data_IF_185825256215
#
_entry.id   IF_185825256215
#
_cell.length_a   1.000
_cell.length_b   1.000
_cell.length_c   1.000
_cell.angle_alpha   90.00
_cell.angle_beta   90.00
_cell.angle_gamma   90.00
#
_symmetry.space_group_name_H-M   'P 1'
#
loop_
_entity.id
_entity.type
_entity.pdbx_description
1 polymer ?
#
# COMPACT_ATOMS: atom_id res chain seq x y z
N UNK A 1 63.61 -17.47 22.21
CA UNK A 1 62.90 -16.44 21.09
C UNK A 1 63.75 -17.37 19.57
N UNK A 2 65.39 -17.27 19.50
CA UNK A 2 65.83 -17.24 18.51
C UNK A 2 65.80 -19.12 18.18
N UNK A 3 65.64 -19.92 18.87
CA UNK A 3 65.29 -21.25 18.28
C UNK A 3 64.40 -21.57 17.95
N UNK A 4 62.99 -20.90 18.25
CA UNK A 4 61.71 -21.27 17.71
C UNK A 4 61.53 -20.86 16.43
N UNK A 5 62.37 -19.31 16.07
CA UNK A 5 62.10 -18.93 14.86
C UNK A 5 63.10 -19.84 13.76
N UNK A 6 64.40 -20.34 14.26
CA UNK A 6 65.38 -21.21 13.67
C UNK A 6 64.38 -22.41 12.97
N UNK A 7 63.84 -23.20 13.94
CA UNK A 7 62.89 -24.43 13.83
C UNK A 7 62.17 -24.28 12.82
N UNK A 8 60.96 -23.21 12.47
CA UNK A 8 60.32 -22.48 11.83
C UNK A 8 60.87 -22.35 10.17
N UNK A 9 62.17 -21.83 10.51
CA UNK A 9 62.70 -21.42 9.16
C UNK A 9 63.09 -22.82 9.03
N UNK A 10 63.36 -23.79 9.28
CA UNK A 10 63.94 -25.13 8.67
C UNK A 10 63.13 -25.91 8.39
N UNK A 11 61.83 -25.56 9.05
CA UNK A 11 60.60 -26.24 8.75
C UNK A 11 60.00 -25.94 7.29
N UNK A 12 60.17 -24.42 7.05
CA UNK A 12 59.50 -24.06 5.77
C UNK A 12 60.39 -24.17 4.78
N UNK A 13 62.18 -24.89 4.93
CA UNK A 13 62.50 -24.61 4.45
C UNK A 13 62.40 -26.48 3.33
N UNK A 14 61.61 -27.70 3.93
CA UNK A 14 61.09 -28.42 3.70
C UNK A 14 60.77 -28.64 2.34
N UNK A 15 61.61 -29.22 0.91
CA UNK A 15 60.43 -28.85 -0.12
C UNK A 15 59.19 -29.61 0.02
N UNK A 16 59.13 -30.42 0.55
CA UNK A 16 57.41 -30.94 1.01
C UNK A 16 56.42 -29.61 1.59
N UNK A 17 57.22 -29.01 2.08
CA UNK A 17 56.24 -28.27 3.26
C UNK A 17 56.25 -26.97 1.82
N UNK A 18 57.12 -26.67 1.69
CA UNK A 18 56.87 -25.30 0.33
C UNK A 18 55.86 -25.89 -0.86
N UNK A 19 56.31 -27.07 -1.37
CA UNK A 19 55.15 -27.74 -2.37
C UNK A 19 53.08 -27.52 -1.71
N UNK A 20 53.29 -27.92 -0.83
CA UNK A 20 51.97 -27.60 0.08
C UNK A 20 51.29 -26.92 0.45
N UNK A 21 52.30 -25.49 0.42
CA UNK A 21 51.97 -24.54 1.02
C UNK A 21 51.63 -23.50 -0.54
N UNK A 22 52.31 -24.27 -1.32
CA UNK A 22 51.31 -23.68 -2.81
C UNK A 22 50.76 -24.05 -3.58
N UNK A 23 50.49 -25.32 -3.10
CA UNK A 23 49.52 -25.76 -3.84
C UNK A 23 47.89 -25.16 -2.65
N UNK A 24 47.94 -24.95 -1.73
CA UNK A 24 47.02 -24.34 -0.92
C UNK A 24 47.03 -22.95 -1.33
N UNK A 25 48.01 -22.26 -1.46
CA UNK A 25 47.83 -20.67 -2.33
C UNK A 25 47.09 -21.19 -3.84
N UNK A 26 47.34 -22.17 -4.04
CA UNK A 26 46.46 -22.67 -5.97
C UNK A 26 45.58 -22.91 -5.30
N UNK A 27 44.97 -23.71 -4.65
CA UNK A 27 43.20 -24.09 -4.14
C UNK A 27 42.78 -22.92 -3.64
N UNK A 28 43.24 -21.67 -3.42
CA UNK A 28 42.59 -20.18 -2.80
C UNK A 28 42.65 -19.63 -3.87
N UNK A 29 42.82 -19.92 -5.09
CA UNK A 29 43.02 -19.06 -6.49
C UNK A 29 41.46 -18.59 -6.73
N UNK A 30 40.62 -20.00 -6.98
CA UNK A 30 39.50 -19.86 -6.90
C UNK A 30 38.37 -19.39 -6.27
N UNK A 31 38.72 -19.54 -5.14
CA UNK A 31 37.68 -18.78 -3.96
C UNK A 31 38.07 -17.10 -3.64
N UNK A 32 39.41 -16.74 -4.02
CA UNK A 32 39.39 -15.14 -4.26
C UNK A 32 38.92 -14.52 -5.42
N UNK A 33 38.67 -15.66 -6.71
CA UNK A 33 38.43 -14.92 -7.80
C UNK A 33 36.45 -14.87 -7.52
N UNK A 34 35.95 -15.85 -6.95
CA UNK A 34 34.86 -15.80 -6.75
C UNK A 34 34.23 -14.96 -6.09
N UNK A 35 34.76 -14.73 -4.57
CA UNK A 35 35.14 -13.21 -3.95
C UNK A 35 35.13 -12.16 -4.44
N UNK A 36 36.41 -11.28 -5.90
CA UNK A 36 36.52 -10.72 -6.29
C UNK A 36 35.00 -10.33 -7.38
N UNK A 37 34.77 -11.28 -7.81
CA UNK A 37 33.81 -11.28 -9.22
C UNK A 37 32.51 -11.02 -7.61
N UNK A 38 32.32 -11.19 -6.35
CA UNK A 38 31.18 -10.95 -6.31
C UNK A 38 31.27 -9.57 -5.72
N UNK A 39 31.89 -9.04 -5.18
CA UNK A 39 32.61 -7.57 -5.01
C UNK A 39 32.18 -6.94 -6.04
N UNK A 40 32.75 -6.95 -7.03
CA UNK A 40 32.44 -6.51 -8.21
C UNK A 40 31.32 -5.93 -8.73
N UNK A 41 30.68 -7.44 -8.98
CA UNK A 41 28.71 -7.26 -8.99
C UNK A 41 28.19 -6.89 -7.90
N UNK A 42 28.35 -6.76 -6.86
CA UNK A 42 28.01 -6.16 -5.74
C UNK A 42 28.33 -4.50 -5.75
N UNK A 43 29.42 -4.12 -6.31
CA UNK A 43 29.80 -2.65 -6.45
C UNK A 43 29.08 -2.28 -7.54
N UNK A 44 28.95 -2.48 -8.66
CA UNK A 44 28.28 -2.38 -9.92
C UNK A 44 26.93 -2.70 -9.76
N UNK A 45 26.16 -3.32 -9.06
CA UNK A 45 24.99 -3.34 -8.67
C UNK A 45 24.89 -2.22 -7.71
N UNK A 46 24.54 -0.93 -8.08
CA UNK A 46 23.51 -0.10 -7.63
C UNK A 46 21.99 -0.35 -7.86
N UNK A 47 21.32 -0.57 -6.85
CA UNK A 47 20.09 -0.59 -6.76
C UNK A 47 19.45 0.57 -7.24
N UNK A 48 18.57 0.83 -7.95
CA UNK A 48 18.00 2.00 -8.34
C UNK A 48 16.55 2.47 -7.30
N UNK A 49 16.31 1.11 -6.50
CA UNK A 49 15.36 1.18 -5.88
C UNK A 49 15.91 1.23 -4.23
N UNK A 50 16.91 1.41 -3.85
CA UNK A 50 17.29 1.85 -2.72
C UNK A 50 16.83 3.01 -1.85
N UNK A 51 16.81 4.28 -2.82
CA UNK A 51 16.49 5.17 -2.37
C UNK A 51 14.51 5.12 -2.30
N UNK A 52 13.67 4.29 -2.62
CA UNK A 52 12.27 4.11 -2.17
C UNK A 52 12.45 2.91 -1.27
N UNK A 53 13.10 2.29 -0.78
CA UNK A 53 12.98 1.79 0.74
C UNK A 53 14.29 2.45 1.48
N UNK A 54 14.77 3.98 1.48
CA UNK A 54 15.62 4.54 2.35
C UNK A 54 14.63 5.52 2.21
N UNK A 55 13.24 5.89 1.73
CA UNK A 55 12.12 7.19 2.16
C UNK A 55 10.84 6.51 2.72
N UNK A 56 10.45 4.84 2.64
CA UNK A 56 9.79 4.23 3.16
C UNK A 56 10.07 4.26 4.89
N UNK A 57 11.53 3.89 5.31
CA UNK A 57 12.10 3.40 6.49
C UNK A 57 12.48 4.90 7.21
N UNK A 58 12.51 6.00 6.88
CA UNK A 58 12.98 7.04 7.70
C UNK A 58 11.51 7.87 8.54
N UNK A 59 10.52 7.31 8.35
CA UNK A 59 8.85 7.63 8.92
C UNK A 59 8.88 6.73 10.05
N UNK A 60 9.45 5.48 9.94
CA UNK A 60 8.80 4.77 11.86
C UNK A 60 10.31 5.05 12.52
N UNK A 61 11.39 5.56 12.02
CA UNK A 61 12.36 5.79 13.06
C UNK A 61 12.57 6.66 13.78
N UNK A 62 11.48 7.88 14.02
CA UNK A 62 11.73 8.97 14.70
C UNK A 62 11.27 8.73 16.19
N UNK A 63 10.76 7.71 16.77
CA UNK A 63 10.27 7.43 17.91
C UNK A 63 10.44 6.45 19.20
N UNK A 64 12.02 5.99 19.01
CA UNK A 64 12.65 5.01 19.00
C UNK A 64 14.92 5.43 19.33
N UNK A 65 14.86 6.82 19.36
CA UNK A 65 16.31 7.50 19.54
C UNK A 65 15.88 8.33 20.26
N UNK A 66 15.32 8.60 21.60
CA UNK A 66 15.98 9.13 23.01
C UNK A 66 16.76 8.15 24.16
N UNK A 67 18.06 7.53 23.73
CA UNK A 67 18.51 7.51 24.75
C UNK A 67 19.99 7.72 24.58
N UNK A 68 20.98 7.83 25.34
CA UNK A 68 22.08 8.51 25.42
C UNK A 68 23.31 8.10 24.66
N UNK A 69 24.25 9.00 24.30
CA UNK A 69 25.33 8.26 23.31
C UNK A 69 26.19 7.24 23.69
N UNK A 70 26.55 6.01 23.41
CA UNK A 70 27.60 5.10 23.81
C UNK A 70 27.27 4.05 23.53
N UNK A 71 27.66 3.03 22.94
CA UNK A 71 27.56 1.17 23.12
C UNK A 71 26.43 0.93 22.00
N UNK A 72 27.11 0.98 20.69
CA UNK A 72 26.50 0.41 19.47
C UNK A 72 27.06 -0.78 18.54
N UNK A 73 27.02 -1.68 19.40
CA UNK A 73 28.08 -2.94 18.44
C UNK A 73 27.26 -4.37 19.34
N UNK A 74 26.87 -4.33 20.62
CA UNK A 74 27.15 -5.88 21.40
C UNK A 74 25.95 -6.03 21.25
N UNK A 75 24.52 -5.56 20.61
CA UNK A 75 22.86 -5.98 20.94
C UNK A 75 22.24 -6.54 19.57
N UNK A 76 23.46 -6.34 18.17
CA UNK A 76 23.02 -6.57 16.89
C UNK A 76 23.56 -8.58 17.45
N UNK A 77 24.65 -8.55 17.82
CA UNK A 77 24.96 -9.73 17.79
C UNK A 77 24.10 -11.14 19.32
N UNK A 78 23.41 -10.18 19.58
CA UNK A 78 22.49 -11.00 20.93
C UNK A 78 20.99 -11.64 20.41
N UNK A 79 20.95 -11.00 19.47
CA UNK A 79 19.63 -10.92 18.35
C UNK A 79 19.72 -12.10 17.42
N UNK A 80 21.01 -12.07 16.82
CA UNK A 80 20.97 -13.07 15.73
C UNK A 80 21.37 -14.27 16.46
N UNK A 81 21.71 -14.63 17.80
CA UNK A 81 22.02 -15.88 18.82
C UNK A 81 20.51 -16.32 19.39
N UNK A 82 19.36 -15.69 19.42
CA UNK A 82 18.08 -15.60 20.04
C UNK A 82 17.28 -16.15 18.87
N UNK A 83 17.29 -16.08 17.47
CA UNK A 83 16.74 -16.44 16.51
C UNK A 83 16.97 -17.54 15.94
N UNK A 84 18.27 -17.82 16.18
CA UNK A 84 18.42 -19.34 16.27
C UNK A 84 17.79 -20.98 17.00
N UNK A 85 17.66 -20.32 17.99
CA UNK A 85 17.06 -21.26 19.36
C UNK A 85 15.57 -21.45 19.09
N UNK A 86 14.68 -21.01 17.86
CA UNK A 86 13.44 -20.37 18.17
C UNK A 86 13.03 -21.51 17.06
N UNK A 87 13.94 -22.77 15.86
CA UNK A 87 13.45 -23.47 15.43
C UNK A 87 13.46 -24.76 16.19
N UNK A 88 13.72 -24.73 17.38
CA UNK A 88 13.89 -25.96 17.86
C UNK A 88 12.39 -26.68 18.83
N UNK A 89 11.76 -25.09 19.72
CA UNK A 89 10.52 -25.24 20.18
C UNK A 89 9.41 -25.48 19.55
N UNK A 90 9.11 -25.65 18.02
CA UNK A 90 7.75 -25.80 17.96
C UNK A 90 7.72 -26.99 17.48
N UNK A 91 8.24 -27.92 17.67
CA UNK A 91 8.18 -29.63 17.66
C UNK A 91 7.97 -29.73 18.97
N UNK A 92 8.14 -29.53 20.09
CA UNK A 92 7.79 -29.87 21.71
C UNK A 92 6.06 -29.39 21.70
N UNK A 93 5.92 -28.17 21.05
CA UNK A 93 4.89 -27.91 21.40
C UNK A 93 3.66 -28.64 21.16
N UNK A 94 3.69 -29.18 19.72
CA UNK A 94 2.59 -30.13 19.02
C UNK A 94 3.00 -31.26 20.14
N UNK A 95 3.33 -32.38 20.57
CA UNK A 95 3.07 -33.16 21.37
C UNK A 95 2.44 -33.31 23.15
N UNK A 96 1.99 -31.78 23.30
CA UNK A 96 1.68 -31.53 24.88
C UNK A 96 -0.11 -30.62 24.57
N UNK A 97 -0.67 -30.67 23.46
CA UNK A 97 -2.40 -30.30 23.56
C UNK A 97 -3.11 -31.83 23.07
N UNK A 98 -3.28 -32.14 23.88
CA UNK A 98 -4.07 -32.81 24.73
C UNK A 98 -5.66 -34.33 23.35
N UNK A 99 -4.94 -34.88 23.92
CA UNK A 99 -5.93 -36.27 23.75
C UNK A 99 -6.78 -36.48 24.54
N UNK A 100 -8.70 -36.24 24.73
CA UNK A 100 -9.37 -36.72 25.25
C UNK A 100 -10.90 -36.43 24.66
N UNK A 101 -11.38 -37.66 24.29
CA UNK A 101 -12.74 -38.00 23.72
C UNK A 101 -13.74 -38.27 24.85
N UNK A 102 -15.10 -37.84 24.44
CA UNK A 102 -16.17 -38.72 24.93
C UNK A 102 -17.60 -37.62 24.57
N UNK A 103 -18.34 -38.79 24.38
CA UNK A 103 -19.80 -38.35 23.87
C UNK A 103 -20.46 -39.72 24.30
N UNK A 104 -21.83 -39.78 24.51
CA UNK A 104 -22.91 -38.78 23.84
C UNK A 104 -24.09 -38.81 24.74
N UNK A 105 -25.15 -38.19 24.44
CA UNK A 105 -26.40 -37.69 24.74
C UNK A 105 -26.99 -38.55 25.68
N UNK A 106 -28.69 -38.57 25.76
CA UNK A 106 -30.11 -37.55 25.53
C UNK A 106 -30.96 -37.22 26.72
N UNK A 107 -31.90 -36.38 25.58
CA UNK A 107 -33.57 -36.26 26.93
C UNK A 107 -33.46 -35.14 27.40
N UNK A 108 -34.30 -34.23 27.86
CA UNK A 108 -35.57 -33.72 27.49
C UNK A 108 -36.30 -31.84 27.95
N UNK A 109 -37.48 -31.43 27.82
CA UNK A 109 -38.07 -31.00 28.07
C UNK A 109 -37.81 -29.41 28.39
N UNK A 110 -39.02 -28.47 27.67
CA UNK A 110 -40.00 -27.34 27.97
C UNK A 110 -39.85 -25.97 28.75
N UNK A 111 -40.01 -25.14 27.95
CA UNK A 111 -40.87 -24.18 28.24
C UNK A 111 -40.64 -22.35 28.81
N UNK A 112 -40.98 -21.99 27.52
CA UNK A 112 -41.69 -20.07 27.81
C UNK A 112 -41.15 -18.88 28.74
N UNK A 113 -41.44 -18.45 28.39
CA UNK A 113 -40.65 -16.53 28.46
C UNK A 113 -41.01 -15.29 29.28
N UNK A 114 -40.18 -14.89 29.55
CA UNK A 114 -40.70 -13.66 30.17
C UNK A 114 -39.18 -11.92 29.56
N UNK A 115 -39.93 -11.17 28.96
CA UNK A 115 -40.91 -9.95 29.24
C UNK A 115 -39.91 -8.89 30.11
N UNK A 116 -39.87 -7.69 29.36
CA UNK A 116 -39.48 -6.19 29.75
C UNK A 116 -37.91 -5.76 30.07
N UNK A 117 -37.49 -4.56 29.96
CA UNK A 117 -38.01 -3.04 29.24
C UNK A 117 -37.18 -2.73 28.68
N UNK A 118 -36.91 -1.58 27.77
CA UNK A 118 -36.33 -0.52 27.79
C UNK A 118 -35.23 0.06 28.45
N UNK A 119 -33.96 0.81 27.94
CA UNK A 119 -33.59 2.20 27.93
C UNK A 119 -32.81 2.85 26.80
N UNK A 120 -33.27 3.71 26.28
CA UNK A 120 -32.20 4.84 25.66
C UNK A 120 -31.41 5.52 26.06
N UNK A 121 -30.22 5.80 25.12
CA UNK A 121 -29.24 6.82 25.03
C UNK A 121 -28.61 6.15 24.15
N UNK A 122 -28.55 7.73 23.10
CA UNK A 122 -28.37 7.89 21.77
C UNK A 122 -26.38 8.48 22.19
N UNK A 123 -25.59 8.04 21.44
CA UNK A 123 -24.64 8.99 20.81
C UNK A 123 -23.92 8.30 19.60
N UNK A 124 -24.28 8.54 18.07
CA UNK A 124 -22.91 9.51 17.52
C UNK A 124 -22.47 8.15 16.45
N UNK A 125 -21.96 7.56 16.66
CA UNK A 125 -21.30 6.17 15.99
C UNK A 125 -22.04 6.10 14.41
N UNK A 126 -21.88 7.13 13.09
CA UNK A 126 -22.60 7.07 11.67
C UNK A 126 -22.30 5.60 10.97
N UNK A 127 -22.49 4.46 11.20
CA UNK A 127 -22.57 3.19 10.66
C UNK A 127 -23.21 2.99 9.76
N UNK A 128 -22.46 3.73 8.68
CA UNK A 128 -22.90 3.24 6.97
C UNK A 128 -23.20 1.69 6.71
N UNK A 129 -24.20 1.41 7.43
CA UNK A 129 -24.69 -0.02 7.47
C UNK A 129 -26.14 -0.31 6.95
N UNK A 130 -26.30 1.25 5.80
CA UNK A 130 -27.34 0.55 4.59
C UNK A 130 -27.59 -0.71 4.26
N UNK A 131 -28.75 -1.33 4.67
CA UNK A 131 -28.88 -2.72 3.48
C UNK A 131 -29.43 -1.99 2.42
N UNK A 132 -29.17 -2.81 1.35
CA UNK A 132 -29.48 -2.31 0.22
C UNK A 132 -30.81 -2.28 0.09
N UNK A 133 -31.28 -1.22 -0.72
CA UNK A 133 -33.00 -1.21 -1.08
C UNK A 133 -32.63 -0.46 -2.33
N UNK A 134 -32.69 -1.17 -3.54
CA UNK A 134 -32.84 -0.03 -4.90
C UNK A 134 -31.72 0.24 -5.47
N UNK A 135 -31.28 -0.57 -6.78
CA UNK A 135 -29.88 -0.21 -7.03
C UNK A 135 -29.98 1.14 -7.83
N UNK A 136 -31.25 2.16 -7.99
CA UNK A 136 -30.67 3.90 -8.91
C UNK A 136 -30.24 4.59 -7.62
N UNK A 137 -29.61 4.89 -6.27
CA UNK A 137 -29.44 5.89 -5.16
C UNK A 137 -28.03 5.76 -4.88
N UNK A 138 -26.93 4.82 -5.98
CA UNK A 138 -25.30 4.82 -5.39
C UNK A 138 -25.17 5.75 -5.15
N UNK A 139 -25.04 6.59 -6.10
CA UNK A 139 -24.08 7.84 -6.25
C UNK A 139 -25.18 9.27 -6.25
N UNK A 140 -25.66 10.18 -5.40
CA UNK A 140 -26.87 10.80 -5.34
C UNK A 140 -26.44 12.09 -5.26
N UNK A 141 -27.05 13.27 -5.74
CA UNK A 141 -26.90 14.53 -5.45
C UNK A 141 -26.64 15.10 -3.79
N UNK A 142 -26.22 14.19 -2.89
CA UNK A 142 -25.80 15.08 -1.89
C UNK A 142 -23.87 14.50 -1.58
N UNK A 143 -23.92 13.74 -2.67
CA UNK A 143 -22.60 13.30 -2.87
C UNK A 143 -22.29 14.29 -3.91
N UNK A 144 -22.84 14.85 -4.79
CA UNK A 144 -22.31 16.03 -5.23
C UNK A 144 -22.83 17.32 -4.56
N UNK A 145 -23.28 17.59 -3.68
CA UNK A 145 -23.33 18.70 -2.10
C UNK A 145 -21.69 18.41 -1.98
N UNK A 146 -21.39 17.59 -1.44
CA UNK A 146 -19.83 17.00 -0.67
C UNK A 146 -19.20 17.62 -1.59
N UNK A 147 -19.11 16.90 -2.74
CA UNK A 147 -17.91 17.27 -3.56
C UNK A 147 -18.16 19.25 -3.47
N UNK A 148 -19.07 19.42 -4.01
CA UNK A 148 -19.11 21.42 -4.52
C UNK A 148 -18.31 22.07 -2.64
N UNK A 149 -19.17 21.27 -1.46
CA UNK A 149 -18.02 21.64 -0.48
C UNK A 149 -16.65 21.81 -0.28
N UNK A 150 -15.87 20.57 -0.80
CA UNK A 150 -14.49 20.16 -1.02
C UNK A 150 -13.67 21.25 -1.67
N UNK A 151 -14.44 21.80 -3.11
CA UNK A 151 -13.86 22.73 -3.83
C UNK A 151 -14.02 24.05 -3.45
N UNK A 152 -15.18 24.03 -2.81
CA UNK A 152 -15.32 25.99 -2.56
C UNK A 152 -14.41 26.36 -1.16
N UNK A 153 -13.08 25.09 -1.22
CA UNK A 153 -12.38 25.50 0.52
C UNK A 153 -13.06 25.83 1.52
N UNK A 154 -14.37 25.38 1.97
CA UNK A 154 -14.68 25.77 3.03
C UNK A 154 -14.44 24.74 3.77
N UNK A 155 -13.42 23.49 4.05
CA UNK A 155 -12.62 22.67 4.50
C UNK A 155 -12.18 23.28 4.93
N UNK A 156 -12.89 24.37 6.35
CA UNK A 156 -11.65 25.23 7.19
C UNK A 156 -10.78 24.21 7.39
N UNK A 157 -9.41 25.58 7.53
CA UNK A 157 -8.52 25.11 8.82
C UNK A 157 -7.16 24.09 8.45
N UNK A 158 -7.80 23.16 7.08
CA UNK A 158 -7.13 22.40 6.46
C UNK A 158 -5.56 22.21 5.79
N UNK A 159 -4.86 22.27 7.11
CA UNK A 159 -3.05 22.84 6.62
C UNK A 159 -2.69 21.79 5.97
N UNK A 160 -2.98 21.94 4.00
CA UNK A 160 -2.46 21.59 3.07
C UNK A 160 -0.99 21.43 3.14
N UNK A 161 -0.49 20.70 2.81
CA UNK A 161 1.25 20.42 2.77
C UNK A 161 1.40 20.15 1.40
N UNK A 162 2.36 20.89 0.86
CA UNK A 162 2.75 20.82 -0.28
C UNK A 162 3.49 19.48 -1.06
N UNK A 163 3.35 18.39 -2.07
CA UNK A 163 3.81 17.61 -2.14
C UNK A 163 4.70 17.51 -3.49
N UNK A 164 3.84 17.62 -4.63
CA UNK A 164 4.62 18.02 -5.47
C UNK A 164 4.33 19.21 -6.54
N UNK A 165 5.04 20.37 -7.52
CA UNK A 165 4.63 20.71 -8.19
C UNK A 165 5.62 20.64 -9.61
N UNK A 166 4.84 20.26 -10.93
CA UNK A 166 5.56 20.05 -11.67
C UNK A 166 4.98 21.39 -13.07
N UNK A 167 6.01 21.93 -13.88
CA UNK A 167 6.10 22.19 -14.65
C UNK A 167 6.17 21.80 -16.10
N UNK A 168 5.19 21.85 -17.43
CA UNK A 168 6.11 21.09 -18.49
C UNK A 168 5.35 22.26 -19.68
N UNK A 169 6.13 22.48 -20.61
CA UNK A 169 5.46 23.22 -21.70
C UNK A 169 3.66 23.66 -22.12
N UNK A 170 3.55 21.91 -21.74
CA UNK A 170 1.57 21.75 -22.19
C UNK A 170 0.53 21.56 -20.52
N UNK A 171 1.67 21.48 -19.98
CA UNK A 171 0.94 20.77 -18.28
C UNK A 171 1.53 21.17 -17.00
N UNK A 172 0.53 22.03 -16.03
CA UNK A 172 0.97 22.24 -15.18
C UNK A 172 0.55 21.36 -14.23
N UNK A 173 1.20 20.91 -12.92
CA UNK A 173 0.36 20.08 -12.21
C UNK A 173 0.97 20.25 -10.44
N UNK A 174 -0.16 20.20 -9.58
CA UNK A 174 0.32 20.58 -8.44
C UNK A 174 -0.43 19.65 -7.45
N UNK A 175 0.18 19.23 -6.36
CA UNK A 175 -0.35 18.60 -5.52
C UNK A 175 -0.21 18.46 -3.73
N UNK A 176 -1.46 18.61 -3.69
CA UNK A 176 -1.32 19.28 -2.34
C UNK A 176 -1.61 17.59 -0.98
N UNK A 177 -1.39 17.15 0.00
CA UNK A 177 -1.82 16.08 0.91
C UNK A 177 -2.29 16.95 2.60
N UNK A 178 -3.11 16.38 3.05
CA UNK A 178 -3.56 16.85 4.59
C UNK A 178 -3.91 15.49 5.06
N UNK A 179 -3.29 15.07 6.44
CA UNK A 179 -3.15 14.39 7.04
C UNK A 179 -4.45 14.74 8.21
N UNK A 180 -5.30 14.56 8.92
CA UNK A 180 -6.63 14.97 9.63
C UNK A 180 -6.13 14.04 10.66
N UNK A 181 -6.35 15.06 12.43
CA UNK A 181 -5.94 13.81 13.70
C UNK A 181 -6.65 12.88 13.64
N UNK A 182 -7.86 12.52 12.82
CA UNK A 182 -8.67 10.86 12.31
C UNK A 182 -8.84 10.75 11.19
N UNK A 183 -8.74 9.66 10.14
CA UNK A 183 -8.80 9.37 9.42
C UNK A 183 -7.52 9.08 8.24
N UNK A 184 -8.43 8.96 6.94
CA UNK A 184 -7.01 8.38 6.10
C UNK A 184 -6.21 9.94 5.46
N UNK A 185 -4.85 9.67 4.99
CA UNK A 185 -4.37 10.91 4.27
C UNK A 185 -5.55 11.38 3.15
N UNK A 186 -5.46 12.61 3.35
CA UNK A 186 -6.40 12.89 1.85
C UNK A 186 -5.74 13.73 0.97
N UNK A 187 -5.28 13.12 -0.34
CA UNK A 187 -4.94 13.73 -1.35
C UNK A 187 -5.66 15.03 -2.46
N UNK A 188 -5.07 16.37 -2.70
CA UNK A 188 -5.36 17.04 -3.56
C UNK A 188 -4.82 17.32 -4.56
N UNK A 189 -5.18 16.96 -6.10
CA UNK A 189 -4.79 17.82 -6.84
C UNK A 189 -5.08 18.71 -8.22
N UNK A 190 -4.50 19.94 -8.61
CA UNK A 190 -4.70 20.71 -9.61
C UNK A 190 -3.71 20.59 -10.96
N UNK A 191 -4.93 20.11 -12.31
CA UNK A 191 -3.50 19.79 -13.49
C UNK A 191 -4.25 20.86 -14.50
N UNK A 192 -3.86 21.70 -14.97
CA UNK A 192 -3.79 22.53 -16.46
C UNK A 192 -3.24 22.05 -17.36
N UNK A 193 -4.03 21.47 -18.40
CA UNK A 193 -3.91 21.02 -19.62
C UNK A 193 -3.56 21.67 -20.99
N UNK A 194 -2.94 22.31 -21.42
CA UNK A 194 -2.50 22.96 -22.50
C UNK A 194 -3.39 22.64 -23.77
N UNK A 195 -3.95 23.24 -24.27
CA UNK A 195 -4.92 22.34 -25.90
C UNK A 195 -5.45 21.49 -25.65
N UNK A 196 -6.22 21.33 -24.72
CA UNK A 196 -7.14 20.10 -24.30
C UNK A 196 -8.41 20.85 -24.05
N UNK A 197 -9.63 20.32 -24.78
CA UNK A 197 -10.79 20.52 -23.90
C UNK A 197 -11.51 19.66 -23.11
N UNK A 198 -12.54 20.90 -22.07
CA UNK A 198 -12.87 19.84 -20.94
C UNK A 198 -13.86 18.74 -20.91
N UNK A 199 -14.04 18.40 -22.35
CA UNK A 199 -14.77 17.45 -22.92
C UNK A 199 -14.09 15.93 -23.41
N UNK A 200 -12.39 16.58 -23.91
CA UNK A 200 -11.90 15.64 -24.28
C UNK A 200 -11.04 15.00 -22.97
N UNK A 201 -10.56 16.03 -21.85
CA UNK A 201 -10.08 15.26 -20.98
C UNK A 201 -11.52 14.67 -19.97
N UNK A 202 -12.61 14.99 -20.01
CA UNK A 202 -13.99 14.39 -19.60
C UNK A 202 -13.32 12.68 -19.88
N UNK A 203 -13.90 12.39 -21.74
CA UNK A 203 -13.78 11.07 -22.06
C UNK A 203 -12.55 10.30 -21.41
N UNK A 204 -11.30 10.94 -22.00
CA UNK A 204 -10.26 10.67 -21.77
C UNK A 204 -10.05 9.57 -19.96
N UNK A 205 -10.39 9.89 -18.96
CA UNK A 205 -10.36 9.96 -17.92
C UNK A 205 -11.33 8.70 -17.61
N UNK A 206 -13.56 8.89 -18.48
CA UNK A 206 -13.79 8.13 -17.78
C UNK A 206 -14.02 6.53 -18.86
N UNK A 207 -13.16 6.60 -20.09
CA UNK A 207 -12.78 5.54 -20.93
C UNK A 207 -12.08 4.56 -20.27
N UNK A 208 -12.44 3.43 -19.71
CA UNK A 208 -11.65 2.81 -19.12
C UNK A 208 -11.01 1.58 -19.67
N UNK A 209 -11.78 1.27 -20.85
CA UNK A 209 -10.88 0.40 -21.80
C UNK A 209 -9.59 0.81 -22.44
N UNK A 210 -10.13 2.47 -23.18
CA UNK A 210 -8.60 3.09 -23.22
C UNK A 210 -7.30 3.13 -22.24
N UNK A 211 -8.32 3.43 -21.01
CA UNK A 211 -7.30 3.47 -19.73
C UNK A 211 -6.59 2.31 -19.46
N UNK A 212 -6.59 0.74 -19.69
CA UNK A 212 -6.06 -0.17 -20.02
C UNK A 212 -4.91 -0.37 -20.74
N UNK A 213 -5.06 0.47 -21.91
CA UNK A 213 -3.57 0.58 -22.69
C UNK A 213 -2.54 1.74 -22.40
N UNK A 214 -2.95 2.51 -21.32
CA UNK A 214 -2.41 3.08 -20.91
C UNK A 214 -1.71 3.98 -19.04
N UNK A 215 -2.76 3.14 -18.53
CA UNK A 215 -2.53 2.91 -16.84
C UNK A 215 -1.85 1.46 -16.64
N UNK A 216 -0.33 1.62 -16.41
CA UNK A 216 0.01 0.16 -16.30
C UNK A 216 -0.21 -0.35 -14.96
N UNK A 217 -0.74 0.39 -14.27
CA UNK A 217 -1.57 -0.38 -12.99
C UNK A 217 -2.87 -0.84 -12.95
N UNK A 218 -3.85 -0.20 -13.83
CA UNK A 218 -4.56 -1.00 -13.99
C UNK A 218 -4.94 -2.55 -14.85
N UNK A 219 -5.27 -3.34 -14.66
CA UNK A 219 -5.35 -4.86 -14.91
C UNK A 219 -6.41 -5.72 -15.81
N UNK A 220 -7.81 -4.56 -14.75
CA UNK A 220 -9.26 -5.08 -14.82
C UNK A 220 -9.95 -4.54 -14.46
N UNK A 221 -10.72 -4.06 -15.63
CA UNK A 221 -11.70 -3.75 -15.46
C UNK A 221 -13.15 -4.84 -16.04
N UNK A 222 -14.39 -4.14 -14.95
CA UNK A 222 -15.88 -4.56 -15.64
C UNK A 222 -16.72 -3.87 -15.32
N UNK A 223 -17.51 -3.10 -16.40
CA UNK A 223 -18.65 -3.10 -15.77
C UNK A 223 -19.88 -3.59 -15.46
N UNK A 224 -20.20 -3.28 -14.12
CA UNK A 224 -21.51 -4.77 -13.36
C UNK A 224 -22.72 -4.09 -13.87
N UNK A 225 -23.06 -2.66 -13.28
CA UNK A 225 -24.32 -2.08 -13.98
C UNK A 225 -23.92 -1.29 -14.20
N UNK A 226 -24.86 -0.25 -15.34
CA UNK A 226 -24.98 0.81 -15.75
C UNK A 226 -26.48 1.26 -15.72
N UNK A 227 -27.05 2.46 -15.13
CA UNK A 227 -28.07 3.17 -14.84
C UNK A 227 -28.27 4.52 -15.81
N UNK A 228 -28.63 4.00 -17.42
CA UNK A 228 -28.68 5.77 -17.74
C UNK A 228 -29.69 6.52 -17.15
N UNK A 229 -30.59 6.27 -16.36
CA UNK A 229 -31.56 7.69 -16.12
C UNK A 229 -30.93 8.01 -15.26
N UNK A 230 -29.85 7.82 -14.50
CA UNK A 230 -28.66 8.80 -13.74
C UNK A 230 -28.10 8.76 -13.91
N UNK A 231 -27.33 8.28 -15.20
CA UNK A 231 -26.08 8.28 -15.53
C UNK A 231 -24.81 7.81 -14.93
N UNK A 232 -25.45 7.06 -13.65
CA UNK A 232 -24.72 5.97 -12.61
C UNK A 232 -24.22 4.37 -13.18
N UNK A 233 -23.06 4.41 -12.50
CA UNK A 233 -22.39 3.31 -12.87
C UNK A 233 -21.73 2.67 -12.27
N UNK A 234 -21.71 0.78 -12.00
CA UNK A 234 -20.99 -0.04 -10.87
C UNK A 234 -20.25 -0.65 -11.84
N UNK A 235 -18.81 0.09 -11.17
CA UNK A 235 -17.39 -0.98 -12.38
C UNK A 235 -16.76 -1.39 -11.50
N UNK A 236 -15.85 -2.93 -11.76
CA UNK A 236 -15.13 -3.42 -10.25
C UNK A 236 -13.83 -2.99 -11.60
N UNK A 237 -12.58 -2.96 -10.86
CA UNK A 237 -11.18 -2.40 -11.30
C UNK A 237 -10.49 -3.62 -9.88
N UNK A 238 -9.43 -3.94 -10.42
CA UNK A 238 -8.16 -4.32 -10.16
C UNK A 238 -6.79 -3.47 -10.22
N UNK A 239 -6.38 -2.52 -9.46
CA UNK A 239 -5.14 -2.26 -9.53
C UNK A 239 -4.14 -3.23 -9.07
N UNK A 240 -2.41 -3.12 -9.63
CA UNK A 240 -1.36 -3.75 -9.45
C UNK A 240 -0.82 -3.06 -8.33
N UNK A 241 -0.38 -3.65 -7.55
CA UNK A 241 0.62 -2.59 -6.47
C UNK A 241 1.69 -3.82 -7.06
N UNK A 242 3.35 -3.02 -6.25
CA UNK A 242 4.15 -3.73 -6.04
C UNK A 242 4.32 -5.30 -5.19
N UNK A 243 5.04 -5.64 -5.58
CA UNK A 243 4.97 -6.93 -4.95
C UNK A 243 5.39 -7.81 -4.28
N UNK A 244 5.27 -6.93 -3.28
CA UNK A 244 5.18 -7.21 -1.64
C UNK A 244 3.68 -6.61 -1.14
N UNK A 245 3.01 -5.92 -2.00
CA UNK A 245 1.64 -5.90 -1.55
C UNK A 245 0.88 -6.59 -2.26
N UNK A 246 -0.35 -6.69 -1.96
CA UNK A 246 -1.62 -7.67 -2.43
C UNK A 246 -1.83 -6.65 -3.35
N UNK A 247 -2.12 -6.80 -4.97
CA UNK A 247 -3.06 -5.93 -5.64
C UNK A 247 -4.66 -5.49 -5.00
N UNK A 248 -4.91 -4.12 -5.26
CA UNK A 248 -6.23 -3.68 -4.95
C UNK A 248 -7.38 -4.05 -5.89
N UNK A 249 -8.48 -4.37 -5.34
CA UNK A 249 -9.68 -4.85 -5.72
C UNK A 249 -10.72 -3.20 -5.22
N UNK A 250 -11.26 -2.52 -6.25
CA UNK A 250 -12.38 -2.15 -5.85
C UNK A 250 -13.62 -1.94 -6.62
N UNK A 251 -15.00 -1.86 -6.04
CA UNK A 251 -16.11 -1.92 -6.71
C UNK A 251 -16.81 -0.63 -6.12
N UNK A 252 -16.33 0.27 -7.35
CA UNK A 252 -16.54 1.46 -7.34
C UNK A 252 -18.04 2.26 -7.83
N UNK A 253 -19.42 2.99 -7.26
CA UNK A 253 -20.03 3.65 -7.96
C UNK A 253 -19.48 5.08 -8.40
N UNK A 254 -19.40 5.22 -9.82
CA UNK A 254 -19.34 6.49 -10.55
C UNK A 254 -20.65 7.35 -11.37
N UNK A 255 -20.11 8.34 -11.25
CA UNK A 255 -21.70 9.57 -12.23
C UNK A 255 -20.58 10.71 -12.60
N UNK A 256 -21.14 11.45 -13.40
CA UNK A 256 -20.98 12.33 -13.87
C UNK A 256 -22.44 13.44 -14.20
N UNK A 257 -21.95 14.85 -13.50
CA UNK A 257 -22.66 15.66 -13.62
C UNK A 257 -22.04 16.76 -14.65
N UNK A 258 -22.78 17.80 -15.11
CA UNK A 258 -22.45 18.46 -16.13
C UNK A 258 -23.54 19.66 -16.04
N UNK A 259 -22.85 20.52 -15.47
CA UNK A 259 -23.00 21.66 -15.34
C UNK A 259 -22.38 23.07 -16.30
N UNK A 260 -23.28 23.54 -17.15
CA UNK A 260 -22.59 24.59 -18.38
C UNK A 260 -21.51 24.21 -19.02
N UNK A 261 -19.90 24.33 -18.77
CA UNK A 261 -19.18 23.52 -19.57
C UNK A 261 -18.10 22.90 -17.76
N UNK A 262 -18.74 22.92 -17.14
CA UNK A 262 -17.96 22.21 -16.29
C UNK A 262 -18.61 20.71 -15.67
N UNK A 263 -17.83 20.06 -15.62
CA UNK A 263 -17.79 18.38 -15.37
C UNK A 263 -17.46 17.97 -14.10
N UNK A 264 -18.19 17.89 -13.08
CA UNK A 264 -18.46 16.98 -11.82
C UNK A 264 -18.18 15.17 -11.85
N UNK A 265 -17.31 14.90 -11.44
CA UNK A 265 -17.50 13.20 -11.43
C UNK A 265 -17.04 12.77 -9.84
N UNK A 266 -17.74 11.70 -9.46
CA UNK A 266 -17.64 11.44 -8.45
C UNK A 266 -16.89 9.69 -8.93
N UNK A 267 -16.81 8.77 -7.46
CA UNK A 267 -15.97 8.03 -7.88
C UNK A 267 -16.26 7.22 -6.50
N UNK A 268 -16.93 6.23 -5.59
CA UNK A 268 -17.28 5.99 -4.19
C UNK A 268 -16.78 4.66 -4.08
N UNK A 269 -16.39 3.60 -3.07
CA UNK A 269 -16.55 2.66 -2.76
C UNK A 269 -18.38 2.42 -2.61
N UNK A 270 -18.64 0.76 -3.52
CA UNK A 270 -20.13 0.67 -3.49
C UNK A 270 -19.88 -0.87 -2.85
N UNK A 271 -20.73 -1.46 -2.17
CA UNK A 271 -21.22 -2.77 -1.67
C UNK A 271 -21.91 -3.50 -2.73
N UNK A 272 -21.17 -4.70 -3.26
CA UNK A 272 -21.86 -5.74 -4.13
C UNK A 272 -22.05 -7.05 -3.48
N UNK A 273 -23.20 -7.53 -3.27
CA UNK A 273 -23.25 -8.70 -2.63
C UNK A 273 -22.80 -9.78 -3.80
N UNK A 274 -23.35 -9.80 -4.50
CA UNK A 274 -22.94 -10.87 -5.82
C UNK A 274 -21.04 -11.38 -5.88
N UNK A 275 -20.25 -9.97 -6.04
CA UNK A 275 -18.66 -10.53 -5.75
C UNK A 275 -18.47 -10.70 -4.23
N UNK A 276 -18.19 -12.16 -3.47
CA UNK A 276 -17.37 -12.10 -2.53
C UNK A 276 -16.49 -11.61 -2.68
N UNK A 277 -15.66 -11.15 -0.93
CA UNK A 277 -14.48 -10.75 -0.77
C UNK A 277 -13.76 -11.87 -1.32
N UNK A 278 -12.39 -11.33 -1.41
CA UNK A 278 -11.23 -12.49 -1.69
C UNK A 278 -10.04 -12.21 -0.46
N UNK A 279 -9.22 -12.62 0.17
CA UNK A 279 -7.89 -12.23 0.43
C UNK A 279 -6.95 -11.76 -0.43
N UNK A 280 -7.07 -12.32 -1.76
CA UNK A 280 -6.16 -11.87 -2.88
C UNK A 280 -6.68 -11.80 -3.88
N UNK A 281 -7.13 -10.63 -4.96
CA UNK A 281 -6.66 -9.14 -4.46
C UNK A 281 -7.44 -8.41 -3.28
N UNK A 282 -6.65 -7.79 -2.48
CA UNK A 282 -7.09 -7.49 -1.34
C UNK A 282 -8.71 -6.24 -1.91
N UNK A 283 -9.10 -6.04 -1.46
CA UNK A 283 -10.63 -4.86 -1.76
C UNK A 283 -10.61 -3.68 -0.50
N UNK A 284 -10.46 -2.55 -1.15
CA UNK A 284 -10.52 -1.28 -0.76
C UNK A 284 -11.99 -1.36 -0.55
N UNK A 285 -12.54 -0.90 0.80
CA UNK A 285 -13.62 -0.95 1.54
C UNK A 285 -13.78 0.35 1.52
N UNK A 286 -13.14 1.56 2.05
CA UNK A 286 -12.96 2.84 2.26
C UNK A 286 -12.26 3.48 1.00
N UNK A 287 -13.00 4.26 0.26
CA UNK A 287 -12.48 4.97 -1.19
C UNK A 287 -13.58 5.99 -1.54
N UNK A 288 -12.91 7.12 -2.15
CA UNK A 288 -14.09 8.29 -2.46
C UNK A 288 -13.32 9.49 -2.88
N UNK A 289 -13.30 9.67 -4.20
CA UNK A 289 -12.43 10.63 -5.48
C UNK A 289 -13.42 11.04 -6.14
N UNK A 290 -12.90 12.10 -6.03
CA UNK A 290 -13.61 13.24 -7.10
C UNK A 290 -13.02 14.36 -7.87
N UNK A 291 -13.56 14.71 -8.80
CA UNK A 291 -12.88 15.70 -9.62
C UNK A 291 -13.53 16.49 -10.07
N UNK A 292 -13.41 18.50 -10.54
CA UNK A 292 -14.13 18.91 -11.33
C UNK A 292 -13.20 19.32 -12.92
N UNK A 293 -13.53 19.36 -13.67
CA UNK A 293 -13.15 19.32 -14.91
C UNK A 293 -13.81 20.29 -15.35
N UNK A 294 -13.24 22.12 -15.97
CA UNK A 294 -13.66 23.35 -16.27
C UNK A 294 -12.41 23.59 -17.00
N UNK A 295 -12.82 24.61 -18.30
CA UNK A 295 -11.89 25.20 -19.04
C UNK A 295 -10.70 26.29 -17.96
N UNK A 296 -9.73 26.43 -17.85
CA UNK A 296 -9.25 27.12 -17.38
C UNK A 296 -9.27 29.02 -18.24
N UNK A 297 -10.03 29.72 -17.99
CA UNK A 297 -9.89 30.78 -18.63
C UNK A 297 -9.04 31.72 -17.61
N UNK A 298 -7.64 31.58 -18.08
CA UNK A 298 -6.37 32.70 -17.94
C UNK A 298 -7.25 33.63 -17.95
N UNK A 299 -7.49 34.17 -16.58
CA UNK A 299 -7.72 36.08 -16.40
C UNK A 299 -6.97 36.32 -17.64
N UNK A 300 -7.02 37.07 -18.68
CA UNK A 300 -6.51 37.77 -19.10
C UNK A 300 -5.82 39.56 -18.42
N UNK A 301 -4.73 38.79 -18.01
CA UNK A 301 -3.90 39.70 -17.05
C UNK A 301 -3.39 40.88 -18.45
N UNK A 302 -4.45 42.22 -18.68
CA UNK A 302 -4.20 43.47 -18.75
C UNK A 302 -2.16 43.68 -19.15
#
# INVERSE_FOLDING_TARGET
>A
MGDMYTNIVDFMRRPAVVETLIDILLCAVPIWVAVMIGLVIGWSWRPRWTGLLFLGMRSKFRFLWTAPPGLGARRLWLAFTALSAFSVCRKLWSSFKGKGEGSPAPEDSASRPAVSMSSADEDGGGSFSGAFKGGHDVVIEKDLEHLLHLLDGKAGDAVWQNQMERTTPNMIYQAWRHEPEVGPIIYRSRTVFEDATPELVRDFFWDDDFRLKWDPMLVYFKTLEEFPESGTMIVHWIKKFPFFCSDREYIIGRRIWESEKTYYCLTKNVPYPALRKNEKPRRVELYFSSWRIRADFQSSSS
#
